data_IF_823343797531
#
_entry.id   IF_823343797531
#
_cell.length_a   1.000
_cell.length_b   1.000
_cell.length_c   1.000
_cell.angle_alpha   90.00
_cell.angle_beta   90.00
_cell.angle_gamma   90.00
#
_symmetry.space_group_name_H-M   'P 1'
#
loop_
_entity.id
_entity.type
_entity.pdbx_description
1 polymer ?
#
# COMPACT_ATOMS: atom_id res chain seq x y z
N UNK A 1 2.66 -50.11 12.53
CA UNK A 1 3.36 -49.97 11.66
C UNK A 1 2.50 -48.28 11.12
N UNK A 2 2.93 -47.18 12.19
CA UNK A 2 1.51 -45.84 12.58
C UNK A 2 2.55 -44.71 12.94
N UNK A 3 3.85 -44.14 11.97
CA UNK A 3 4.53 -43.32 12.22
C UNK A 3 5.12 -42.61 11.28
N UNK A 4 4.35 -41.97 10.13
CA UNK A 4 4.78 -41.75 9.11
C UNK A 4 3.51 -40.59 8.49
N UNK A 5 2.77 -39.81 9.46
CA UNK A 5 1.51 -39.84 8.78
C UNK A 5 1.19 -37.73 9.79
N UNK A 6 2.40 -37.63 10.00
CA UNK A 6 2.09 -36.48 11.04
C UNK A 6 2.96 -35.16 10.60
N UNK A 7 4.05 -35.36 10.16
CA UNK A 7 4.87 -34.53 9.33
C UNK A 7 5.01 -33.26 8.31
N UNK A 8 3.67 -33.55 7.45
CA UNK A 8 3.71 -32.49 6.36
C UNK A 8 2.52 -31.43 7.21
N UNK A 9 1.72 -31.64 8.05
CA UNK A 9 0.59 -30.94 7.83
C UNK A 9 1.35 -29.21 9.07
N UNK A 10 2.94 -28.79 8.96
CA UNK A 10 3.32 -27.69 10.00
C UNK A 10 3.81 -26.63 9.04
N UNK A 11 4.00 -26.90 7.59
CA UNK A 11 4.40 -25.91 6.96
C UNK A 11 3.23 -24.69 6.63
N UNK A 12 2.12 -25.22 6.96
CA UNK A 12 1.24 -24.26 6.59
C UNK A 12 0.81 -22.52 6.80
N UNK A 13 1.82 -22.70 8.44
CA UNK A 13 1.71 -21.42 9.42
C UNK A 13 2.69 -20.84 9.36
N UNK A 14 3.03 -19.81 8.64
CA UNK A 14 4.15 -18.80 8.82
C UNK A 14 4.27 -17.77 7.77
N UNK A 15 3.13 -17.55 6.69
CA UNK A 15 3.62 -16.46 5.62
C UNK A 15 2.56 -15.40 6.19
N UNK A 16 3.05 -14.40 7.02
CA UNK A 16 2.48 -13.22 7.76
C UNK A 16 2.98 -12.71 6.34
N UNK A 17 2.94 -12.30 5.22
CA UNK A 17 3.03 -11.38 4.40
C UNK A 17 2.93 -10.30 5.19
N UNK A 18 4.08 -9.37 5.39
CA UNK A 18 3.83 -8.02 6.00
C UNK A 18 2.99 -7.57 4.53
N UNK A 19 2.17 -6.84 4.66
CA UNK A 19 0.90 -6.08 3.93
C UNK A 19 1.64 -5.11 3.45
N UNK A 20 1.46 -4.52 2.00
CA UNK A 20 2.56 -3.79 1.75
C UNK A 20 1.34 -2.03 2.02
N UNK A 21 2.16 -0.99 2.48
CA UNK A 21 1.89 0.50 2.90
C UNK A 21 0.61 0.63 2.04
N UNK A 22 0.71 0.36 0.16
CA UNK A 22 0.11 1.03 -1.07
C UNK A 22 -1.00 -0.41 -0.71
N UNK A 23 -1.37 -1.14 -0.33
CA UNK A 23 -2.27 -2.15 -0.59
C UNK A 23 -3.26 -1.69 0.67
N UNK A 24 -2.69 -1.16 2.31
CA UNK A 24 -3.46 -1.23 3.34
C UNK A 24 -3.95 0.51 2.86
N UNK A 25 -3.26 1.34 1.99
CA UNK A 25 -3.86 2.76 1.84
C UNK A 25 -4.90 2.49 1.12
N UNK A 26 -4.90 1.43 -0.37
CA UNK A 26 -5.76 1.24 -0.82
C UNK A 26 -7.32 0.96 -0.58
N UNK A 27 -7.26 -0.05 0.59
CA UNK A 27 -7.90 -0.37 1.41
C UNK A 27 -8.83 0.43 2.34
N UNK A 28 -7.96 1.48 2.72
CA UNK A 28 -8.62 2.35 3.87
C UNK A 28 -9.49 3.22 2.48
N UNK A 29 -8.77 3.98 1.85
CA UNK A 29 -9.63 4.48 0.41
C UNK A 29 -11.14 4.19 0.46
N UNK A 30 -11.47 2.69 0.08
CA UNK A 30 -12.38 2.17 -0.15
C UNK A 30 -13.14 1.90 0.95
N UNK A 31 -12.84 1.91 1.93
CA UNK A 31 -13.22 2.07 3.58
C UNK A 31 -14.20 3.67 3.36
N UNK A 32 -13.08 4.30 3.46
CA UNK A 32 -13.56 6.01 3.74
C UNK A 32 -14.73 6.54 2.19
N UNK A 33 -14.21 5.65 1.07
CA UNK A 33 -15.25 5.96 0.26
C UNK A 33 -17.21 5.23 0.13
N UNK A 34 -16.59 3.70 0.98
CA UNK A 34 -18.21 3.28 1.24
C UNK A 34 -18.79 4.28 2.58
N UNK A 35 -17.87 5.21 3.78
CA UNK A 35 -18.46 5.38 4.27
C UNK A 35 -19.39 6.79 4.29
N UNK A 36 -18.42 7.62 3.28
CA UNK A 36 -18.62 9.13 2.87
C UNK A 36 -20.29 8.71 1.73
N UNK A 37 -20.15 7.72 0.75
CA UNK A 37 -21.15 7.85 0.58
C UNK A 37 -22.67 6.75 0.88
N UNK A 38 -22.15 6.28 2.15
CA UNK A 38 -22.96 6.18 3.06
C UNK A 38 -23.74 7.19 4.17
N UNK A 39 -22.94 7.91 4.05
CA UNK A 39 -23.37 9.14 5.31
C UNK A 39 -24.34 10.09 4.00
N UNK A 40 -23.54 10.58 2.76
CA UNK A 40 -24.50 11.41 1.91
C UNK A 40 -25.86 11.02 1.66
N UNK A 41 -26.24 9.46 1.91
CA UNK A 41 -27.81 8.85 1.54
C UNK A 41 -28.04 8.98 3.15
N UNK A 42 -27.61 8.52 4.17
CA UNK A 42 -28.01 8.41 5.70
C UNK A 42 -28.74 10.16 5.83
N UNK A 43 -28.26 11.03 5.54
CA UNK A 43 -28.40 12.41 5.80
C UNK A 43 -29.97 12.55 5.48
N UNK A 44 -31.32 12.41 6.04
CA UNK A 44 -32.60 12.81 5.99
C UNK A 44 -32.78 13.72 4.13
N UNK A 45 -31.67 13.78 3.72
CA UNK A 45 -31.85 15.14 3.09
C UNK A 45 -32.88 14.55 1.93
N UNK A 46 -34.29 15.00 2.39
CA UNK A 46 -35.23 15.28 0.61
C UNK A 46 -34.62 15.55 -0.54
N UNK A 47 -33.73 16.65 -0.39
CA UNK A 47 -33.37 17.33 -1.30
C UNK A 47 -32.25 16.70 -2.37
N UNK A 48 -32.49 16.26 -3.62
CA UNK A 48 -31.69 15.29 -4.92
C UNK A 48 -30.47 15.88 -5.05
N UNK A 49 -30.20 17.58 -5.18
CA UNK A 49 -29.04 18.31 -5.33
C UNK A 49 -28.33 18.26 -4.61
N UNK A 50 -28.35 18.17 -2.91
CA UNK A 50 -27.44 18.02 -1.73
C UNK A 50 -27.19 17.00 -2.02
N UNK A 51 -27.66 15.12 -1.92
CA UNK A 51 -26.91 14.64 -1.98
C UNK A 51 -25.85 14.27 -2.73
N UNK A 52 -26.33 14.33 -4.13
CA UNK A 52 -25.36 14.63 -5.47
C UNK A 52 -24.05 15.52 -5.07
N UNK A 53 -24.26 16.72 -4.80
CA UNK A 53 -23.20 17.49 -3.76
C UNK A 53 -22.25 17.11 -3.36
N UNK A 54 -22.80 16.48 -2.16
CA UNK A 54 -21.89 15.65 -0.91
C UNK A 54 -21.58 14.09 -1.87
N UNK A 55 -21.92 13.18 -2.88
CA UNK A 55 -21.30 12.43 -3.61
C UNK A 55 -20.29 12.82 -4.41
N UNK A 56 -20.37 13.63 -5.04
CA UNK A 56 -19.27 14.53 -5.75
C UNK A 56 -17.82 14.81 -4.82
N UNK A 57 -18.17 15.56 -3.93
CA UNK A 57 -16.98 15.49 -3.09
C UNK A 57 -16.32 14.07 -2.54
N UNK A 58 -17.24 13.27 -1.90
CA UNK A 58 -17.35 11.96 -1.57
C UNK A 58 -15.68 11.34 -2.79
N UNK A 59 -16.21 11.47 -4.07
CA UNK A 59 -15.67 10.98 -5.41
C UNK A 59 -14.51 12.07 -5.82
N UNK A 60 -14.30 12.99 -4.87
CA UNK A 60 -12.79 13.75 -5.39
C UNK A 60 -11.88 13.34 -4.36
N UNK A 61 -12.78 12.98 -3.09
CA UNK A 61 -11.46 12.47 -1.81
C UNK A 61 -11.17 11.20 -2.36
N UNK A 62 -11.74 10.85 -2.66
CA UNK A 62 -11.43 8.99 -2.91
C UNK A 62 -10.73 8.93 -4.16
N UNK A 63 -10.65 9.63 -5.27
CA UNK A 63 -9.91 10.66 -6.03
C UNK A 63 -8.49 10.40 -5.67
N UNK A 64 -8.28 11.51 -4.73
CA UNK A 64 -7.12 12.05 -4.35
C UNK A 64 -6.44 11.02 -3.40
N UNK A 65 -7.15 10.22 -2.73
CA UNK A 65 -6.23 9.15 -1.72
C UNK A 65 -6.19 7.57 -2.55
N UNK A 66 -7.03 7.48 -3.58
CA UNK A 66 -6.58 6.46 -4.72
C UNK A 66 -5.01 6.85 -5.63
N UNK A 67 -4.81 8.21 -5.85
CA UNK A 67 -3.70 8.63 -5.88
C UNK A 67 -2.54 8.73 -5.24
N UNK A 68 -2.58 9.11 -3.78
CA UNK A 68 -1.93 8.55 -2.92
C UNK A 68 -1.09 7.10 -2.65
N UNK A 69 -2.13 6.21 -3.50
CA UNK A 69 -1.51 4.87 -3.09
C UNK A 69 -0.98 4.23 -4.09
N UNK A 70 -1.60 5.02 -4.98
CA UNK A 70 -0.88 4.61 -6.79
C UNK A 70 0.50 5.11 -6.54
N UNK A 71 1.15 6.19 -5.66
CA UNK A 71 2.18 6.67 -5.74
C UNK A 71 2.76 5.87 -4.68
N UNK A 72 3.05 5.29 -3.46
CA UNK A 72 2.96 4.84 -2.82
C UNK A 72 3.38 3.76 -2.98
N UNK A 73 2.29 2.74 -4.16
CA UNK A 73 2.70 1.71 -4.80
C UNK A 73 3.29 1.72 -6.40
N UNK A 74 4.35 3.13 -6.40
CA UNK A 74 4.97 2.78 -7.15
C UNK A 74 6.61 2.67 -6.57
N UNK A 75 6.50 3.44 -5.37
CA UNK A 75 7.81 4.12 -4.75
C UNK A 75 8.57 2.72 -3.83
N UNK A 76 7.47 1.58 -3.77
CA UNK A 76 7.67 0.67 -3.10
C UNK A 76 7.96 -0.86 -4.45
N UNK A 77 7.48 -0.61 -5.63
CA UNK A 77 7.76 -0.97 -6.51
C UNK A 77 9.82 -0.81 -6.97
N UNK A 78 9.76 0.20 -7.49
CA UNK A 78 11.13 0.72 -7.06
C UNK A 78 12.19 0.43 -6.41
N UNK A 79 11.74 0.30 -4.63
CA UNK A 79 12.61 -0.10 -3.94
C UNK A 79 12.62 -1.32 -4.04
N UNK A 80 11.73 -2.52 -4.26
CA UNK A 80 11.92 -3.76 -4.54
C UNK A 80 12.78 -4.17 -6.01
N UNK A 81 12.58 -3.35 -6.90
CA UNK A 81 13.62 -3.90 -8.10
C UNK A 81 15.09 -3.45 -7.55
N UNK A 82 15.13 -2.32 -6.92
CA UNK A 82 16.78 -2.10 -6.44
C UNK A 82 17.37 -2.61 -5.46
N UNK A 83 16.71 -3.18 -4.66
CA UNK A 83 17.12 -4.25 -3.58
C UNK A 83 17.37 -5.40 -4.46
N UNK A 84 16.37 -6.08 -5.24
CA UNK A 84 16.95 -6.89 -6.27
C UNK A 84 18.12 -6.98 -7.49
N UNK A 85 18.04 -5.52 -7.40
CA UNK A 85 19.72 -5.46 -8.18
C UNK A 85 20.99 -5.35 -7.45
N UNK A 86 20.73 -5.07 -6.45
CA UNK A 86 21.39 -4.97 -4.78
C UNK A 86 22.07 -6.45 -5.02
N UNK A 87 21.16 -7.31 -4.85
CA UNK A 87 21.44 -8.64 -4.51
C UNK A 87 21.89 -9.55 -5.37
N UNK A 88 21.28 -9.32 -6.61
CA UNK A 88 21.76 -9.80 -7.85
C UNK A 88 23.60 -9.60 -8.21
N UNK A 89 23.93 -7.92 -7.73
CA UNK A 89 25.10 -7.74 -8.50
C UNK A 89 26.40 -8.61 -7.21
N UNK A 90 27.46 -8.96 -8.27
CA UNK A 90 28.40 -9.30 -7.67
C UNK A 90 29.25 -8.57 -7.20
N UNK A 91 28.93 -8.50 -6.03
CA UNK A 91 30.08 -7.26 -4.94
C UNK A 91 30.94 -8.03 -5.01
N UNK A 92 32.01 -7.35 -4.30
CA UNK A 92 33.68 -7.52 -3.72
C UNK A 92 33.59 -8.12 -2.38
N UNK A 93 32.76 -7.07 -1.51
CA UNK A 93 32.16 -7.61 -0.30
C UNK A 93 31.28 -7.08 0.12
N UNK A 94 31.12 -7.83 1.56
CA UNK A 94 29.24 -7.55 2.19
C UNK A 94 28.55 -6.14 2.12
N UNK A 95 30.18 -5.07 2.57
CA UNK A 95 29.80 -3.96 3.27
C UNK A 95 29.52 -3.22 1.57
N UNK A 96 29.82 -3.13 0.36
CA UNK A 96 29.53 -2.42 -0.73
C UNK A 96 27.21 -2.72 -1.03
N UNK A 97 27.49 -4.07 -0.75
CA UNK A 97 26.09 -4.35 -1.04
C UNK A 97 24.53 -4.07 0.52
N UNK A 98 25.25 -3.89 1.38
CA UNK A 98 24.90 -3.42 2.72
C UNK A 98 24.74 -1.53 2.17
N UNK A 99 25.73 -0.73 1.39
CA UNK A 99 25.82 0.29 1.04
C UNK A 99 24.46 0.38 -0.08
N UNK A 100 24.44 -0.27 -1.21
CA UNK A 100 23.73 -0.27 -1.84
C UNK A 100 22.03 -0.37 -1.48
N UNK A 101 21.98 -1.34 -0.51
CA UNK A 101 20.87 -1.61 0.16
C UNK A 101 19.85 -0.17 0.68
N UNK A 102 21.20 0.53 1.65
CA UNK A 102 20.48 1.59 2.05
C UNK A 102 20.61 2.55 1.66
N UNK A 103 21.08 2.75 0.41
CA UNK A 103 20.85 3.72 -0.90
C UNK A 103 19.03 3.31 -1.43
N UNK A 104 19.12 2.31 -1.77
CA UNK A 104 17.64 1.88 -2.05
C UNK A 104 16.37 2.31 -0.99
N UNK A 105 16.91 2.26 0.11
CA UNK A 105 16.09 2.57 1.02
C UNK A 105 15.77 3.92 1.19
N UNK A 106 16.64 4.75 0.98
CA UNK A 106 16.75 6.49 1.30
C UNK A 106 16.22 6.58 0.35
N UNK A 107 16.27 6.09 -1.14
CA UNK A 107 15.79 6.83 -2.41
C UNK A 107 13.97 6.35 -2.37
N UNK A 108 13.96 5.56 -1.61
CA UNK A 108 12.12 4.89 -1.43
C UNK A 108 11.34 5.94 -0.84
N UNK A 109 12.51 6.44 0.39
CA UNK A 109 12.09 7.19 1.32
C UNK A 109 11.98 8.45 0.82
N UNK A 110 12.15 9.23 0.16
CA UNK A 110 12.48 10.30 -0.85
C UNK A 110 11.49 10.09 -1.66
N UNK A 111 11.04 8.98 -2.57
CA UNK A 111 9.83 8.57 -3.02
C UNK A 111 8.42 8.76 -2.94
N UNK A 112 8.73 8.41 -1.40
CA UNK A 112 7.62 8.36 -0.80
C UNK A 112 6.77 9.74 -0.21
N UNK A 113 7.98 10.34 -0.15
CA UNK A 113 7.50 11.72 1.00
C UNK A 113 6.56 12.55 0.17
N UNK A 114 6.28 12.69 -1.01
CA UNK A 114 5.29 13.53 -2.04
C UNK A 114 3.92 13.25 -2.14
N UNK A 115 4.33 11.31 -1.90
CA UNK A 115 2.74 10.82 -2.05
C UNK A 115 2.28 10.87 -0.97
N UNK A 116 2.29 11.51 0.20
CA UNK A 116 1.65 11.98 1.65
C UNK A 116 1.24 13.34 1.48
N UNK A 117 1.60 14.00 0.75
CA UNK A 117 1.67 15.48 0.23
C UNK A 117 0.18 16.14 -0.30
N UNK A 118 -0.26 14.89 -0.89
CA UNK A 118 -1.34 15.81 -2.37
C UNK A 118 -2.20 16.50 -2.01
N UNK A 119 -2.31 16.62 -0.26
CA UNK A 119 -3.04 17.31 0.53
C UNK A 119 -2.71 18.79 0.92
N UNK A 120 -1.74 19.64 0.74
CA UNK A 120 -1.29 20.82 1.43
C UNK A 120 -1.59 21.91 0.22
#
# INVERSE_FOLDING_TARGET
MITALCLIAVFASCYASVESESVKCSRDCKKEELECSTECRMEDVIDKPEVLGCLKECKIETETCTAECECLGLCERELKACNEKCQSHPFQNDHDREECLKECSYDAEICSEPCDELDR
#
